data_IF_632446615812
#
_entry.id   IF_632446615812
#
_cell.length_a   1.000
_cell.length_b   1.000
_cell.length_c   1.000
_cell.angle_alpha   90.00
_cell.angle_beta   90.00
_cell.angle_gamma   90.00
#
_symmetry.space_group_name_H-M   'P 1'
#
loop_
_entity.id
_entity.type
_entity.pdbx_description
1 polymer ?
#
# COMPACT_ATOMS: atom_id res chain seq x y z
N UNK A 1 -4.79 -25.63 10.45
CA UNK A 1 -3.49 -24.88 11.16
C UNK A 1 -4.05 -23.20 10.32
N UNK A 2 -3.79 -22.68 11.55
CA UNK A 2 -4.11 -21.03 11.03
C UNK A 2 -3.14 -20.61 10.30
N UNK A 3 -3.05 -20.05 8.95
CA UNK A 3 -2.10 -19.57 8.13
C UNK A 3 -1.91 -17.82 8.99
N UNK A 4 -2.69 -17.08 9.24
CA UNK A 4 -1.90 -16.09 9.95
C UNK A 4 -1.22 -16.63 11.11
N UNK A 5 0.27 -16.73 11.24
CA UNK A 5 1.10 -17.52 12.16
C UNK A 5 1.04 -16.16 13.51
N UNK A 6 0.80 -16.04 14.27
CA UNK A 6 1.28 -15.51 16.05
C UNK A 6 2.11 -13.96 15.59
N UNK A 7 2.90 -14.67 14.84
CA UNK A 7 4.15 -13.75 14.62
C UNK A 7 4.09 -12.83 13.60
N UNK A 8 3.04 -12.63 12.86
CA UNK A 8 2.90 -11.88 11.51
C UNK A 8 1.53 -10.64 12.16
N UNK A 9 0.67 -11.07 13.31
CA UNK A 9 -0.31 -10.55 14.19
C UNK A 9 -0.05 -9.96 14.76
N UNK A 10 0.94 -10.29 16.12
CA UNK A 10 1.63 -9.67 16.68
C UNK A 10 2.84 -8.51 15.73
N UNK A 11 3.45 -8.70 15.11
CA UNK A 11 3.95 -7.56 14.71
C UNK A 11 2.94 -6.35 13.73
N UNK A 12 1.96 -7.06 12.86
CA UNK A 12 1.05 -5.63 13.03
C UNK A 12 0.01 -5.04 13.77
N UNK A 13 0.16 -5.90 15.48
CA UNK A 13 -0.63 -5.10 16.29
C UNK A 13 -2.14 -5.59 15.94
N UNK A 14 -2.36 -6.44 15.47
CA UNK A 14 -3.94 -7.35 15.47
C UNK A 14 -4.07 -8.52 16.16
N UNK A 15 -5.45 -8.45 16.75
CA UNK A 15 -5.69 -9.90 17.56
C UNK A 15 -6.43 -10.90 16.22
N UNK A 16 -5.73 -11.67 16.12
CA UNK A 16 -6.22 -12.60 15.26
C UNK A 16 -7.02 -13.50 15.36
N UNK A 17 -8.21 -14.40 14.99
CA UNK A 17 -8.95 -14.97 15.02
C UNK A 17 -9.21 -16.10 13.82
N UNK A 18 -9.50 -17.75 13.66
CA UNK A 18 -9.40 -18.10 12.58
C UNK A 18 -10.94 -19.24 12.88
N UNK A 19 -11.86 -19.19 11.51
CA UNK A 19 -13.49 -19.65 11.62
C UNK A 19 -13.62 -20.06 10.36
N UNK A 20 -14.27 -21.13 10.22
CA UNK A 20 -14.60 -21.84 8.95
C UNK A 20 -15.67 -20.87 8.41
N UNK A 21 -15.97 -21.16 6.86
CA UNK A 21 -16.71 -20.38 6.23
C UNK A 21 -18.42 -20.83 6.28
N UNK A 22 -18.37 -21.91 7.12
CA UNK A 22 -20.06 -22.00 8.03
C UNK A 22 -20.25 -21.27 9.31
N UNK A 23 -19.13 -21.54 9.67
CA UNK A 23 -19.35 -20.27 10.96
C UNK A 23 -19.33 -18.93 10.36
N UNK A 24 -18.43 -17.92 9.81
CA UNK A 24 -18.39 -17.05 9.14
C UNK A 24 -19.87 -16.82 8.27
N UNK A 25 -20.58 -17.25 8.08
CA UNK A 25 -21.69 -16.95 7.47
C UNK A 25 -22.69 -17.15 8.38
N UNK A 26 -23.03 -18.26 9.43
CA UNK A 26 -23.67 -17.87 10.59
C UNK A 26 -23.55 -16.22 11.41
N UNK A 27 -22.57 -16.49 11.70
CA UNK A 27 -22.17 -15.62 13.02
C UNK A 27 -21.58 -13.95 12.45
N UNK A 28 -21.56 -13.84 10.84
CA UNK A 28 -21.36 -12.56 9.96
C UNK A 28 -21.95 -11.27 10.20
N UNK A 29 -22.82 -10.82 10.99
CA UNK A 29 -22.98 -9.63 11.58
C UNK A 29 -22.16 -9.19 12.74
N UNK A 30 -22.80 -10.32 13.91
CA UNK A 30 -21.86 -10.26 15.36
C UNK A 30 -20.63 -10.20 14.88
N UNK A 31 -19.53 -10.81 13.95
CA UNK A 31 -18.12 -10.65 13.49
C UNK A 31 -17.85 -9.18 13.32
N UNK A 32 -18.75 -8.90 12.38
CA UNK A 32 -18.54 -6.84 11.67
C UNK A 32 -18.93 -6.27 13.02
N UNK A 33 -19.84 -6.40 13.94
CA UNK A 33 -20.06 -5.40 14.74
C UNK A 33 -18.58 -5.54 15.90
N UNK A 34 -18.03 -6.67 16.17
CA UNK A 34 -16.64 -7.48 17.31
C UNK A 34 -15.71 -6.92 16.55
N UNK A 35 -15.45 -6.36 14.87
CA UNK A 35 -14.26 -6.04 14.21
C UNK A 35 -14.33 -4.76 14.00
N UNK A 36 -15.47 -4.35 14.11
CA UNK A 36 -15.36 -2.40 14.13
C UNK A 36 -15.06 -1.56 15.69
N UNK A 37 -15.30 -2.59 16.94
CA UNK A 37 -14.52 -2.31 18.34
C UNK A 37 -13.54 -2.27 18.75
N UNK A 38 -12.80 -3.41 18.28
CA UNK A 38 -11.48 -4.35 18.50
C UNK A 38 -10.83 -3.78 17.14
N UNK A 39 -9.85 -3.95 17.19
CA UNK A 39 -7.71 -3.94 16.97
C UNK A 39 -7.73 -5.31 16.34
N UNK A 40 -8.97 -6.25 15.31
CA UNK A 40 -9.06 -7.57 15.62
C UNK A 40 -8.64 -7.92 13.59
N UNK A 41 -8.60 -9.26 13.77
CA UNK A 41 -9.12 -9.48 12.06
C UNK A 41 -9.79 -11.10 12.09
N UNK A 42 -10.20 -11.09 11.39
CA UNK A 42 -10.86 -13.07 11.33
C UNK A 42 -10.09 -13.11 10.05
N UNK A 43 -9.75 -14.64 9.66
CA UNK A 43 -9.21 -15.65 8.51
C UNK A 43 -10.43 -16.68 8.24
N UNK A 44 -10.75 -16.31 7.61
CA UNK A 44 -12.07 -17.36 7.26
C UNK A 44 -11.55 -18.36 6.08
N UNK A 45 -11.62 -19.37 6.88
CA UNK A 45 -11.01 -20.91 6.11
C UNK A 45 -12.41 -21.55 5.07
N UNK A 46 -11.95 -22.34 4.34
CA UNK A 46 -13.08 -23.39 3.54
C UNK A 46 -11.98 -24.28 3.12
N UNK A 47 -11.87 -25.55 3.60
CA UNK A 47 -11.66 -26.93 3.81
C UNK A 47 -10.24 -26.57 4.15
N UNK A 48 -9.99 -26.46 5.71
CA UNK A 48 -8.99 -25.46 6.31
C UNK A 48 -7.43 -25.06 5.36
N UNK A 49 -8.48 -24.18 4.19
CA UNK A 49 -7.53 -23.37 3.38
C UNK A 49 -8.27 -21.61 3.87
N UNK A 50 -7.31 -21.06 4.35
CA UNK A 50 -7.53 -19.35 3.84
C UNK A 50 -8.45 -18.91 2.68
N UNK A 51 -9.22 -18.45 2.60
CA UNK A 51 -9.62 -17.77 1.28
C UNK A 51 -10.14 -16.38 1.71
N UNK A 52 -10.05 -15.49 3.05
CA UNK A 52 -10.85 -14.51 3.10
C UNK A 52 -9.88 -13.89 4.39
N UNK A 53 -9.69 -12.77 4.42
CA UNK A 53 -9.77 -12.23 5.79
C UNK A 53 -10.68 -10.88 5.84
N UNK A 54 -11.20 -10.99 6.86
CA UNK A 54 -12.00 -10.05 7.31
C UNK A 54 -11.53 -9.05 8.56
N UNK A 55 -12.13 -7.79 8.79
CA UNK A 55 -11.20 -6.89 9.50
C UNK A 55 -11.90 -5.16 9.12
N UNK A 56 -11.62 -4.42 10.25
CA UNK A 56 -12.34 -2.80 9.95
C UNK A 56 -11.53 -2.07 8.73
N UNK A 57 -12.28 -1.37 8.28
CA UNK A 57 -11.58 -0.68 7.30
C UNK A 57 -10.70 0.45 8.06
N UNK A 58 -10.54 0.91 9.18
CA UNK A 58 -9.37 1.58 9.31
C UNK A 58 -7.92 0.60 9.93
N UNK A 59 -8.55 -0.57 10.21
CA UNK A 59 -6.86 -1.12 10.65
C UNK A 59 -6.93 -1.81 8.95
N UNK A 60 -7.70 -1.95 8.09
CA UNK A 60 -7.14 -1.86 6.54
C UNK A 60 -6.35 -0.82 5.86
N UNK A 61 -7.31 0.22 6.20
CA UNK A 61 -5.90 1.44 5.56
C UNK A 61 -4.83 1.49 6.14
N UNK A 62 -4.77 1.59 7.78
CA UNK A 62 -3.46 1.39 8.64
C UNK A 62 -2.35 0.53 7.93
N UNK A 63 -2.79 -0.72 7.52
CA UNK A 63 -1.75 -1.79 6.57
C UNK A 63 -1.58 -1.36 5.37
N UNK A 64 -2.55 -0.76 4.89
CA UNK A 64 -2.36 -0.66 3.21
C UNK A 64 -0.98 0.65 3.62
N UNK A 65 -1.51 1.30 4.39
CA UNK A 65 -0.37 2.31 4.84
C UNK A 65 1.42 1.87 5.50
N UNK A 66 1.76 1.08 5.95
CA UNK A 66 2.66 0.26 6.73
C UNK A 66 2.87 -0.30 5.36
N UNK A 67 2.23 -1.15 4.53
CA UNK A 67 2.66 -1.51 3.72
C UNK A 67 3.55 -1.15 3.06
N UNK A 68 3.23 0.39 2.35
CA UNK A 68 3.43 1.32 1.17
C UNK A 68 5.04 1.81 1.74
N UNK A 69 4.37 2.44 3.00
CA UNK A 69 5.76 2.52 3.80
C UNK A 69 6.90 2.12 3.44
N UNK A 70 6.97 0.35 3.49
CA UNK A 70 8.17 -0.64 3.62
C UNK A 70 8.47 -0.95 1.65
N UNK A 71 7.27 -0.41 0.78
CA UNK A 71 7.50 -0.47 -0.44
C UNK A 71 8.15 0.06 -1.12
N UNK A 72 8.48 1.72 -0.21
CA UNK A 72 9.23 2.86 -1.04
C UNK A 72 11.03 2.52 -0.77
N UNK A 73 10.95 1.90 -1.55
CA UNK A 73 12.52 1.89 -1.96
C UNK A 73 13.33 2.36 -1.07
N UNK A 74 14.29 1.55 -0.39
CA UNK A 74 15.04 1.76 0.69
C UNK A 74 16.46 2.72 0.17
N UNK A 75 16.10 2.59 -1.20
CA UNK A 75 17.53 3.23 -2.08
C UNK A 75 16.75 4.32 -2.92
N UNK A 76 16.89 5.63 -3.21
CA UNK A 76 16.51 6.73 -3.92
C UNK A 76 16.47 5.98 -5.31
N UNK A 77 15.05 5.64 -5.78
CA UNK A 77 15.27 5.33 -7.20
C UNK A 77 15.17 6.37 -7.76
N UNK A 78 16.03 6.35 -8.68
CA UNK A 78 17.04 7.60 -9.59
C UNK A 78 15.04 7.52 -10.47
N UNK A 79 14.45 8.63 -10.04
CA UNK A 79 13.26 9.42 -10.19
C UNK A 79 13.31 9.37 -12.05
N UNK A 80 12.65 8.03 -12.18
CA UNK A 80 12.32 7.87 -13.78
C UNK A 80 11.29 9.17 -14.13
N UNK A 81 11.79 10.24 -14.45
CA UNK A 81 11.08 11.76 -14.53
C UNK A 81 10.71 11.98 -15.45
N UNK A 82 10.10 11.15 -16.54
CA UNK A 82 8.87 11.93 -17.67
C UNK A 82 7.89 12.37 -16.77
N UNK A 83 8.29 13.99 -16.22
CA UNK A 83 7.12 14.35 -16.05
C UNK A 83 7.15 15.21 -14.82
N UNK A 84 7.92 15.05 -13.89
CA UNK A 84 7.71 15.80 -12.80
C UNK A 84 9.32 16.67 -12.74
N UNK A 85 9.05 17.60 -12.60
CA UNK A 85 10.47 18.87 -12.44
C UNK A 85 9.79 19.17 -11.01
N UNK A 86 10.46 18.45 -10.04
CA UNK A 86 10.43 19.62 -8.26
C UNK A 86 11.63 21.08 -8.71
N UNK A 87 10.93 21.72 -8.70
CA UNK A 87 11.73 23.35 -8.87
C UNK A 87 12.62 23.63 -7.23
N UNK A 88 13.53 23.27 -6.52
CA UNK A 88 14.27 23.36 -5.66
C UNK A 88 15.05 24.93 -5.16
N UNK A 89 14.80 25.69 -6.27
CA UNK A 89 15.94 26.84 -6.16
C UNK A 89 14.75 27.79 -6.31
N UNK A 90 15.15 29.12 -6.46
CA UNK A 90 14.71 30.34 -6.97
C UNK A 90 14.19 30.46 -8.59
N UNK A 91 12.91 30.51 -8.55
CA UNK A 91 12.07 30.19 -9.63
C UNK A 91 12.57 30.81 -11.31
N UNK A 92 13.04 31.94 -11.12
CA UNK A 92 13.31 32.49 -12.24
C UNK A 92 14.67 31.63 -13.02
N UNK A 93 15.61 31.34 -12.10
CA UNK A 93 16.89 30.22 -12.22
C UNK A 93 16.56 28.91 -12.70
N UNK A 94 15.43 28.47 -12.11
CA UNK A 94 15.05 26.82 -12.72
C UNK A 94 14.05 27.45 -13.88
N UNK A 95 13.41 27.92 -14.00
CA UNK A 95 12.55 28.20 -15.48
C UNK A 95 13.70 28.14 -16.45
N UNK A 96 14.80 29.30 -16.35
CA UNK A 96 15.77 29.20 -17.50
C UNK A 96 16.52 28.00 -17.72
N UNK A 97 17.12 27.18 -16.36
CA UNK A 97 17.62 25.94 -16.70
C UNK A 97 16.43 25.20 -17.74
N UNK A 98 14.91 25.26 -17.82
CA UNK A 98 13.92 24.25 -18.19
C UNK A 98 13.57 24.97 -19.41
N UNK A 99 13.94 26.27 -19.74
CA UNK A 99 13.84 26.99 -21.18
C UNK A 99 14.74 25.83 -21.89
N UNK A 100 16.22 25.96 -21.56
CA UNK A 100 17.63 25.22 -22.14
C UNK A 100 17.36 23.80 -22.45
N UNK A 101 16.92 23.54 -21.44
CA UNK A 101 17.18 22.22 -21.45
C UNK A 101 15.84 21.28 -22.30
N UNK A 102 14.73 22.18 -22.25
CA UNK A 102 13.42 21.64 -23.43
C UNK A 102 14.04 22.22 -24.42
N UNK A 103 14.67 23.01 -24.90
CA UNK A 103 15.15 23.84 -26.36
C UNK A 103 16.24 22.43 -26.81
N UNK A 104 17.20 22.35 -25.58
CA UNK A 104 18.26 20.96 -26.28
C UNK A 104 17.60 20.05 -26.56
N UNK A 105 16.45 19.42 -25.98
CA UNK A 105 16.02 17.79 -26.29
C UNK A 105 15.01 18.15 -27.72
N UNK A 106 14.33 19.45 -27.98
CA UNK A 106 13.99 19.49 -28.83
C UNK A 106 14.81 19.29 -30.23
N UNK A 107 16.03 20.09 -29.97
CA UNK A 107 17.46 20.11 -31.12
C UNK A 107 17.69 19.04 -31.41
N UNK A 108 18.01 18.10 -30.44
CA UNK A 108 18.66 16.72 -30.29
C UNK A 108 17.42 15.72 -30.92
N UNK A 109 16.33 16.20 -31.00
CA UNK A 109 14.88 15.17 -31.65
C UNK A 109 15.14 15.81 -32.85
N UNK A 110 15.55 16.70 -33.07
CA UNK A 110 15.45 17.23 -34.68
C UNK A 110 16.78 16.54 -35.32
N UNK A 111 17.55 16.73 -34.65
CA UNK A 111 19.02 16.10 -35.39
C UNK A 111 18.98 14.40 -35.52
N UNK A 112 17.72 14.06 -34.79
CA UNK A 112 17.74 12.25 -34.81
C UNK A 112 16.74 11.87 -35.61
N UNK A 113 16.29 13.10 -36.77
CA UNK A 113 15.17 12.90 -37.75
C UNK A 113 15.36 12.83 -39.06
#
# INVERSE_FOLDING_TARGET
>A
MSNLTDKKTKALGIAAQTIGKTQARKEFFPLVDSLNSANSAVEITDHDKPVAVLMSYQNYVVLTAKASANLAPSKPQKPNLLGSIVINSDLEAASARLATRFKSAIDESAENL
#
